data_IF_234855237155
#
_entry.id   IF_234855237155
#
_cell.length_a   1.000
_cell.length_b   1.000
_cell.length_c   1.000
_cell.angle_alpha   90.00
_cell.angle_beta   90.00
_cell.angle_gamma   90.00
#
_symmetry.space_group_name_H-M   'P 1'
#
loop_
_entity.id
_entity.type
_entity.pdbx_description
1 polymer ?
#
# COMPACT_ATOMS: atom_id res chain seq x y z
N UNK A 1 33.22 0.90 -8.67
CA UNK A 1 31.81 1.90 -9.16
C UNK A 1 30.48 0.79 -9.26
N UNK A 2 30.55 -0.20 -8.47
CA UNK A 2 28.74 -1.23 -8.21
C UNK A 2 28.65 -0.55 -6.70
N UNK A 3 29.77 -0.12 -5.80
CA UNK A 3 28.83 0.39 -4.40
C UNK A 3 28.32 1.50 -4.44
N UNK A 4 28.91 2.74 -5.40
CA UNK A 4 28.48 3.84 -5.74
C UNK A 4 27.00 4.28 -6.01
N UNK A 5 26.55 2.96 -7.04
CA UNK A 5 25.25 3.41 -7.16
C UNK A 5 24.26 2.84 -6.19
N UNK A 6 24.85 1.68 -5.53
CA UNK A 6 23.84 1.21 -4.24
C UNK A 6 23.87 2.01 -3.46
N UNK A 7 24.44 3.00 -3.07
CA UNK A 7 24.41 4.08 -1.94
C UNK A 7 23.68 4.96 -2.69
N UNK A 8 23.78 5.99 -3.68
CA UNK A 8 22.63 6.65 -3.98
C UNK A 8 21.76 6.55 -4.17
N UNK A 9 20.99 5.22 -4.95
CA UNK A 9 19.68 5.16 -4.65
C UNK A 9 18.99 4.72 -3.32
N UNK A 10 19.86 4.32 -2.18
CA UNK A 10 19.32 4.62 -0.65
C UNK A 10 19.46 5.78 -0.01
N UNK A 11 19.90 6.81 -0.61
CA UNK A 11 20.34 7.83 -0.21
C UNK A 11 19.20 8.65 -0.98
N UNK A 12 18.68 8.27 -2.00
CA UNK A 12 17.77 9.34 -2.87
C UNK A 12 16.52 9.49 -1.58
N UNK A 13 15.94 8.52 -1.51
CA UNK A 13 14.60 8.51 -0.53
C UNK A 13 14.47 9.22 0.71
N UNK A 14 16.00 9.24 1.16
CA UNK A 14 15.96 10.19 2.54
C UNK A 14 16.25 11.53 2.08
N UNK A 15 16.98 11.94 0.86
CA UNK A 15 16.91 13.28 0.57
C UNK A 15 15.32 13.96 0.63
N UNK A 16 15.05 12.73 -0.61
CA UNK A 16 13.45 13.36 -1.20
C UNK A 16 12.52 13.38 0.02
N UNK A 17 12.63 12.43 1.12
CA UNK A 17 11.84 13.25 2.82
C UNK A 17 12.30 14.31 3.07
N UNK A 18 13.60 14.64 3.20
CA UNK A 18 13.99 15.54 4.27
C UNK A 18 13.68 16.90 2.81
N UNK A 19 13.81 16.71 1.98
CA UNK A 19 13.82 18.18 1.26
C UNK A 19 11.78 18.63 1.15
N UNK A 20 11.11 17.23 1.16
CA UNK A 20 9.45 17.62 1.26
C UNK A 20 9.45 18.17 2.68
N UNK A 21 9.75 17.95 4.17
CA UNK A 21 10.00 18.09 5.39
C UNK A 21 10.30 20.04 4.94
N UNK A 22 10.74 20.06 4.41
CA UNK A 22 11.46 21.68 4.65
C UNK A 22 10.67 22.05 3.72
N UNK A 23 9.49 21.90 2.79
CA UNK A 23 9.03 22.68 2.15
C UNK A 23 7.62 22.43 3.05
N UNK A 24 7.64 21.56 3.36
CA UNK A 24 6.36 21.48 4.24
C UNK A 24 6.53 22.25 5.53
N UNK A 25 7.63 22.47 6.69
CA UNK A 25 7.80 23.53 7.37
C UNK A 25 7.61 24.87 7.03
N UNK A 26 7.93 25.16 5.28
CA UNK A 26 8.19 26.79 4.74
C UNK A 26 6.44 26.86 4.53
N UNK A 27 5.58 26.03 3.98
CA UNK A 27 4.12 25.86 4.43
C UNK A 27 3.60 25.92 5.71
N UNK A 28 4.11 25.66 6.51
CA UNK A 28 3.38 25.48 8.38
C UNK A 28 3.80 27.04 8.30
N UNK A 29 5.08 27.91 8.30
CA UNK A 29 5.28 28.84 8.17
C UNK A 29 4.64 30.14 7.71
N UNK A 30 3.98 29.79 6.47
CA UNK A 30 3.38 31.06 5.85
C UNK A 30 2.38 31.00 6.45
N UNK A 31 1.48 29.65 6.90
CA UNK A 31 0.16 29.28 7.80
C UNK A 31 0.79 30.38 8.89
N UNK A 32 1.17 30.93 9.63
CA UNK A 32 1.49 31.45 11.11
C UNK A 32 1.68 30.18 11.79
N UNK A 33 2.10 29.11 11.60
CA UNK A 33 2.35 28.30 12.48
C UNK A 33 3.70 27.90 13.09
N UNK A 34 4.05 27.87 14.06
CA UNK A 34 5.65 27.46 14.39
C UNK A 34 5.74 26.28 13.57
N UNK A 35 6.92 26.11 12.90
CA UNK A 35 7.46 24.50 11.84
C UNK A 35 7.87 23.23 13.50
N UNK A 36 8.48 24.12 14.22
CA UNK A 36 8.92 22.89 15.21
C UNK A 36 8.21 22.34 15.78
N UNK A 37 7.38 23.47 16.76
CA UNK A 37 6.06 22.57 17.38
C UNK A 37 5.27 21.69 16.49
N UNK A 38 5.07 21.94 15.93
CA UNK A 38 4.05 21.29 14.26
C UNK A 38 4.69 19.93 14.75
N UNK A 39 5.78 20.25 14.31
CA UNK A 39 7.06 18.67 13.78
C UNK A 39 7.24 17.70 15.21
N UNK A 40 6.96 18.63 16.05
CA UNK A 40 6.91 18.09 17.38
C UNK A 40 5.80 17.26 17.81
N UNK A 41 4.57 17.64 17.51
CA UNK A 41 3.31 17.50 17.60
C UNK A 41 3.20 16.31 16.95
N UNK A 42 3.37 16.38 15.50
CA UNK A 42 3.46 15.48 14.56
C UNK A 42 4.47 13.80 14.92
N UNK A 43 5.25 13.92 15.90
CA UNK A 43 6.40 13.06 16.47
C UNK A 43 5.35 12.63 17.56
N UNK A 44 4.98 13.76 18.51
CA UNK A 44 4.01 13.22 19.56
C UNK A 44 2.52 12.49 19.23
N UNK A 45 2.21 12.88 18.33
CA UNK A 45 1.00 12.32 17.75
C UNK A 45 1.14 10.97 17.16
N UNK A 46 2.35 10.56 16.42
CA UNK A 46 2.62 9.46 15.82
C UNK A 46 3.39 8.22 17.16
N UNK A 47 4.25 8.57 17.55
CA UNK A 47 4.83 7.88 18.39
C UNK A 47 5.23 8.31 20.17
N UNK A 48 4.72 8.93 20.95
CA UNK A 48 4.38 9.97 21.90
C UNK A 48 3.88 9.28 23.23
N UNK A 49 3.03 8.02 22.77
CA UNK A 49 2.36 7.06 23.37
C UNK A 49 2.47 5.66 22.89
N UNK A 50 2.40 4.89 23.68
CA UNK A 50 2.32 3.19 23.21
C UNK A 50 0.60 3.48 22.61
N UNK A 51 -0.26 4.06 22.86
CA UNK A 51 -1.78 4.20 22.24
C UNK A 51 -1.31 4.83 21.17
N UNK A 52 -0.74 6.02 20.74
CA UNK A 52 0.19 6.52 19.34
C UNK A 52 0.44 5.56 18.86
N UNK A 53 1.17 4.40 18.65
CA UNK A 53 2.14 3.39 18.37
C UNK A 53 1.03 2.67 17.97
N UNK A 54 -0.24 2.21 18.74
CA UNK A 54 -0.80 1.20 18.27
C UNK A 54 -1.99 1.49 17.38
N UNK A 55 -1.87 2.54 17.70
CA UNK A 55 -2.69 3.40 16.31
C UNK A 55 -2.30 3.53 14.92
N UNK A 56 -0.83 3.82 15.10
CA UNK A 56 -0.34 4.25 13.83
C UNK A 56 0.16 2.69 12.96
N UNK A 57 0.36 1.80 13.84
CA UNK A 57 0.54 0.24 13.51
C UNK A 57 -1.14 -0.12 12.68
N UNK A 58 -2.07 0.10 13.58
CA UNK A 58 -3.25 -0.03 13.32
C UNK A 58 -3.67 0.32 11.59
N UNK A 59 -3.22 1.88 11.37
CA UNK A 59 -3.57 2.47 10.39
C UNK A 59 -2.66 2.58 9.20
N UNK A 60 -1.53 1.45 9.79
CA UNK A 60 -0.59 1.10 8.53
C UNK A 60 -1.16 -0.09 7.70
N UNK A 61 -1.63 -1.04 8.35
CA UNK A 61 -2.33 -2.40 8.18
C UNK A 61 -3.09 -2.60 6.39
N UNK A 62 -3.94 -1.78 6.23
CA UNK A 62 -4.18 -1.46 4.97
C UNK A 62 -3.29 -0.93 3.69
N UNK A 63 -2.30 -0.05 4.56
CA UNK A 63 -1.26 0.26 3.76
C UNK A 63 -0.39 -0.47 2.97
N UNK A 64 -0.03 -1.52 4.43
CA UNK A 64 0.63 -2.44 4.29
C UNK A 64 0.43 -3.49 3.15
N UNK A 65 -0.98 -3.73 2.60
CA UNK A 65 -1.69 -4.79 1.83
C UNK A 65 -1.40 -3.98 0.74
N UNK A 66 -2.40 -3.16 0.16
CA UNK A 66 -2.13 -2.40 -0.64
C UNK A 66 -0.69 -2.64 -1.67
N UNK A 67 0.19 -1.61 -0.60
CA UNK A 67 1.74 -1.84 -0.97
C UNK A 67 2.06 -3.00 -1.57
N UNK A 68 1.97 -3.71 -0.90
CA UNK A 68 2.49 -5.53 -1.00
C UNK A 68 2.13 -5.72 -2.35
N UNK A 69 0.85 -5.66 -2.40
CA UNK A 69 0.02 -6.19 -4.05
C UNK A 69 0.24 -5.27 -5.13
N UNK A 70 1.04 -3.66 -4.93
CA UNK A 70 1.34 -2.93 -6.22
C UNK A 70 2.66 -3.57 -6.35
N UNK A 71 3.98 -3.70 -4.59
CA UNK A 71 4.44 -4.55 -4.85
C UNK A 71 5.36 -5.31 -5.97
N UNK A 72 4.20 -6.31 -5.34
CA UNK A 72 4.32 -8.17 -6.21
C UNK A 72 3.59 -7.72 -7.65
N UNK A 73 2.94 -7.39 -8.10
CA UNK A 73 2.64 -6.90 -9.42
C UNK A 73 3.66 -5.93 -10.36
N UNK A 74 4.46 -5.07 -9.77
CA UNK A 74 5.57 -4.37 -10.54
C UNK A 74 6.37 -5.59 -10.70
N UNK A 75 6.85 -5.98 -9.48
CA UNK A 75 8.05 -6.78 -9.94
C UNK A 75 7.69 -7.92 -11.42
N UNK A 76 6.47 -8.13 -11.45
CA UNK A 76 6.26 -8.89 -13.13
C UNK A 76 6.49 -8.17 -14.08
N UNK A 77 6.58 -6.67 -14.13
CA UNK A 77 6.23 -5.78 -15.17
C UNK A 77 4.76 -5.24 -15.26
N UNK A 78 4.16 -5.63 -14.32
CA UNK A 78 2.64 -5.37 -14.73
C UNK A 78 2.58 -4.41 -14.00
N UNK A 79 1.61 -3.33 -14.46
CA UNK A 79 1.28 -2.18 -13.64
C UNK A 79 -0.26 -2.73 -13.31
N UNK A 80 -1.11 -3.01 -11.85
CA UNK A 80 -2.13 -3.48 -11.66
C UNK A 80 -2.36 -1.68 -10.82
N UNK A 81 -2.76 -0.69 -10.94
CA UNK A 81 -3.77 0.01 -9.97
C UNK A 81 -4.86 0.00 -9.72
N UNK A 82 -5.21 -1.56 -9.62
CA UNK A 82 -6.78 -1.56 -9.58
C UNK A 82 -6.80 -2.13 -7.82
N UNK A 83 -5.65 -2.36 -7.10
CA UNK A 83 -5.53 -2.30 -5.87
C UNK A 83 -7.21 -1.89 -4.66
N UNK A 84 -7.00 -0.69 -5.35
CA UNK A 84 -8.38 -0.11 -4.40
C UNK A 84 -9.62 -0.80 -4.29
N UNK A 85 -10.25 -1.17 -6.30
CA UNK A 85 -11.40 -2.38 -6.08
C UNK A 85 -10.71 -3.05 -5.54
N UNK A 86 -10.01 -3.99 -5.43
CA UNK A 86 -9.43 -5.23 -5.34
C UNK A 86 -9.68 -5.32 -3.47
N UNK A 87 -9.40 -4.32 -2.89
CA UNK A 87 -9.34 -4.20 -1.61
C UNK A 87 -11.16 -4.10 -1.37
N UNK A 88 -11.69 -2.98 -1.71
CA UNK A 88 -13.53 -3.12 -1.70
C UNK A 88 -13.64 -4.75 -2.09
N UNK A 89 -13.68 -5.14 -3.28
CA UNK A 89 -14.46 -6.48 -3.37
C UNK A 89 -13.82 -7.50 -1.99
N UNK A 90 -12.84 -7.05 -1.71
CA UNK A 90 -12.67 -8.35 -0.71
C UNK A 90 -13.61 -7.99 0.46
N UNK A 91 -13.35 -6.57 0.90
CA UNK A 91 -14.38 -6.08 2.25
C UNK A 91 -15.54 -6.52 1.93
N UNK A 92 -16.24 -6.36 0.95
CA UNK A 92 -17.68 -6.65 0.81
C UNK A 92 -18.00 -8.27 1.04
N UNK A 93 -16.99 -9.18 0.02
CA UNK A 93 -17.30 -10.52 0.46
C UNK A 93 -17.27 -10.96 2.02
N UNK A 94 -15.89 -10.58 2.39
CA UNK A 94 -15.85 -10.55 3.92
C UNK A 94 -17.19 -10.28 4.86
N UNK A 95 -18.03 -8.95 4.48
CA UNK A 95 -19.04 -8.64 4.79
C UNK A 95 -20.29 -9.47 5.05
N UNK A 96 -20.08 -9.92 3.78
CA UNK A 96 -21.62 -11.06 2.93
C UNK A 96 -21.23 -11.85 4.22
N UNK A 97 -20.26 -12.59 4.02
CA UNK A 97 -19.41 -13.54 5.27
C UNK A 97 -20.10 -13.89 6.69
N UNK A 98 -19.58 -12.16 6.96
CA UNK A 98 -19.30 -12.14 8.62
C UNK A 98 -20.82 -11.91 9.10
N UNK A 99 -21.52 -11.66 8.60
CA UNK A 99 -23.22 -11.35 8.58
C UNK A 99 -24.08 -12.01 7.89
N UNK A 100 -23.92 -12.87 6.73
CA UNK A 100 -25.10 -13.82 6.43
C UNK A 100 -24.80 -14.99 7.10
N UNK A 101 -23.68 -16.02 7.15
CA UNK A 101 -23.05 -17.22 6.79
C UNK A 101 -23.52 -17.87 8.26
N UNK A 102 -23.90 -17.22 9.30
CA UNK A 102 -24.17 -17.74 10.78
C UNK A 102 -23.15 -18.46 11.12
N UNK A 103 -22.01 -18.30 10.74
CA UNK A 103 -20.42 -18.91 11.65
C UNK A 103 -20.17 -18.05 12.55
N UNK A 104 -19.54 -18.40 13.58
CA UNK A 104 -18.51 -17.55 14.62
C UNK A 104 -17.30 -17.88 15.23
N UNK A 105 -16.93 -16.87 15.39
CA UNK A 105 -15.26 -17.47 16.19
C UNK A 105 -14.41 -17.89 15.00
N UNK A 106 -13.44 -18.41 15.07
CA UNK A 106 -12.11 -18.37 14.65
C UNK A 106 -12.46 -19.32 13.12
N UNK A 107 -13.27 -20.08 12.91
CA UNK A 107 -13.49 -20.42 11.67
C UNK A 107 -14.34 -19.30 10.60
N UNK A 108 -15.28 -18.70 10.84
CA UNK A 108 -15.63 -17.55 10.26
C UNK A 108 -14.49 -16.50 9.96
N UNK A 109 -13.37 -16.20 11.24
CA UNK A 109 -12.35 -15.51 10.24
C UNK A 109 -11.73 -15.72 9.16
N UNK A 110 -11.35 -17.12 9.38
CA UNK A 110 -10.38 -17.45 8.44
C UNK A 110 -11.39 -17.86 7.00
N UNK A 111 -12.69 -17.68 7.32
CA UNK A 111 -13.52 -17.78 5.88
C UNK A 111 -13.45 -16.83 5.26
N UNK A 112 -13.70 -15.76 5.66
CA UNK A 112 -13.84 -13.76 5.61
C UNK A 112 -12.41 -13.88 5.21
N UNK A 113 -11.35 -13.95 5.39
CA UNK A 113 -9.58 -13.82 5.24
C UNK A 113 -9.48 -14.29 3.86
N UNK A 114 -10.03 -15.67 3.32
CA UNK A 114 -9.76 -16.53 2.80
C UNK A 114 -11.15 -15.86 1.56
N UNK A 115 -11.89 -15.78 1.48
CA UNK A 115 -13.09 -15.33 0.77
C UNK A 115 -13.38 -13.89 -0.17
N UNK A 116 -12.46 -12.67 1.39
CA UNK A 116 -11.88 -11.81 0.79
C UNK A 116 -10.45 -12.30 -0.36
N UNK A 117 -9.71 -12.28 -0.02
CA UNK A 117 -8.83 -13.01 -0.70
C UNK A 117 -9.07 -13.31 -1.64
N UNK A 118 -9.86 -14.25 -2.39
CA UNK A 118 -10.23 -14.76 -3.31
C UNK A 118 -10.91 -14.03 -4.07
N UNK A 119 -11.88 -13.11 -3.87
CA UNK A 119 -12.94 -12.17 -4.25
C UNK A 119 -11.89 -11.11 -4.95
N UNK A 120 -10.81 -10.46 -4.51
CA UNK A 120 -9.83 -9.21 -4.82
C UNK A 120 -9.02 -10.15 -5.39
N UNK A 121 -8.57 -11.17 -5.84
CA UNK A 121 -7.74 -12.32 -6.64
C UNK A 121 -8.48 -12.72 -8.30
N UNK A 122 -10.17 -12.65 -7.81
CA UNK A 122 -11.22 -12.88 -8.99
C UNK A 122 -11.06 -11.73 -9.83
N UNK A 123 -11.41 -10.42 -9.15
CA UNK A 123 -11.22 -9.27 -9.41
C UNK A 123 -10.45 -8.40 -10.29
N UNK A 124 -9.27 -8.91 -9.90
CA UNK A 124 -7.90 -8.41 -10.44
C UNK A 124 -7.54 -9.28 -12.06
N UNK A 125 -7.95 -10.69 -11.61
CA UNK A 125 -7.68 -11.85 -12.79
C UNK A 125 -8.64 -11.40 -14.23
N UNK A 126 -9.68 -9.82 -13.83
CA UNK A 126 -11.02 -10.03 -15.07
C UNK A 126 -9.57 -8.62 -16.19
N UNK A 127 -9.10 -7.71 -15.32
CA UNK A 127 -8.00 -7.24 -16.24
C UNK A 127 -6.84 -8.04 -16.52
N UNK A 128 -6.17 -8.85 -15.78
CA UNK A 128 -5.25 -10.14 -16.06
C UNK A 128 -5.67 -10.48 -17.76
N UNK A 129 -7.40 -11.25 -17.81
CA UNK A 129 -7.03 -11.78 -18.84
C UNK A 129 -7.83 -11.03 -20.10
N UNK A 130 -8.20 -9.48 -19.44
CA UNK A 130 -8.13 -8.73 -21.16
C UNK A 130 -6.75 -7.94 -21.16
N UNK A 131 -5.64 -8.27 -20.70
CA UNK A 131 -4.05 -7.90 -20.84
C UNK A 131 -3.83 -8.95 -21.89
N UNK A 132 -4.11 -9.82 -21.51
CA UNK A 132 -3.64 -11.38 -21.77
C UNK A 132 -4.12 -11.90 -23.29
N UNK A 133 -5.09 -11.79 -23.44
CA UNK A 133 -5.73 -12.11 -24.51
C UNK A 133 -6.11 -11.06 -25.20
N UNK A 134 -6.87 -9.99 -24.91
CA UNK A 134 -7.19 -9.09 -25.68
C UNK A 134 -5.89 -7.84 -25.90
N UNK A 135 -5.00 -7.56 -25.24
CA UNK A 135 -3.73 -6.62 -25.46
C UNK A 135 -4.36 -5.25 -24.89
N UNK A 136 -5.37 -5.61 -23.74
CA UNK A 136 -5.83 -3.91 -23.80
C UNK A 136 -4.50 -3.47 -22.53
N UNK A 137 -4.49 -2.31 -22.43
CA UNK A 137 -3.80 -1.39 -21.33
C UNK A 137 -4.61 -1.53 -19.69
N UNK A 138 -3.49 -2.49 -19.27
CA UNK A 138 -3.87 -2.92 -17.91
C UNK A 138 -4.35 -1.65 -16.85
N UNK A 139 -3.63 -0.46 -17.06
CA UNK A 139 -3.26 0.94 -16.33
C UNK A 139 -5.18 1.09 -16.43
N UNK A 140 -5.66 1.17 -17.44
CA UNK A 140 -7.10 1.89 -17.69
C UNK A 140 -7.89 0.99 -17.32
N UNK A 141 -8.09 -0.36 -17.50
CA UNK A 141 -8.93 -1.02 -16.71
C UNK A 141 -9.05 -1.39 -15.56
N UNK A 142 -7.33 -1.47 -14.73
CA UNK A 142 -7.30 -1.82 -13.17
C UNK A 142 -8.32 -0.35 -12.43
N UNK A 143 -7.69 0.90 -13.27
CA UNK A 143 -8.31 2.13 -12.64
C UNK A 143 -10.37 1.95 -12.83
N UNK A 144 -10.91 1.63 -14.28
CA UNK A 144 -12.13 1.79 -14.40
C UNK A 144 -12.81 0.66 -13.17
N UNK A 145 -12.22 -0.73 -13.08
CA UNK A 145 -12.39 -1.82 -12.00
C UNK A 145 -12.63 -0.82 -10.83
N UNK A 146 -11.88 -0.36 -10.40
CA UNK A 146 -11.88 0.91 -9.27
C UNK A 146 -13.44 1.52 -8.70
N UNK A 147 -13.26 1.89 -9.26
CA UNK A 147 -14.76 3.01 -9.84
C UNK A 147 -16.47 2.34 -9.91
N UNK A 148 -15.83 0.55 -10.61
CA UNK A 148 -17.04 -0.32 -10.30
C UNK A 148 -17.39 -0.95 -9.11
N UNK A 149 -15.95 -1.00 -8.62
CA UNK A 149 -15.79 -1.67 -6.76
C UNK A 149 -16.64 -0.62 -6.27
N UNK A 150 -16.21 0.58 -6.31
CA UNK A 150 -16.58 1.58 -5.33
C UNK A 150 -18.57 1.89 -5.49
N UNK A 151 -18.64 2.02 -6.39
CA UNK A 151 -20.18 2.09 -7.25
C UNK A 151 -20.79 0.83 -6.38
N UNK A 152 -19.99 -0.56 -6.72
CA UNK A 152 -20.69 -1.75 -6.23
C UNK A 152 -20.64 -1.59 -4.76
N UNK A 153 -20.09 -1.37 -3.87
CA UNK A 153 -20.39 -0.85 -2.63
C UNK A 153 -21.00 -0.39 -2.41
N UNK A 154 -21.22 0.64 -2.83
CA UNK A 154 -22.62 1.80 -2.68
C UNK A 154 -23.43 1.17 -2.70
N UNK A 155 -24.29 0.42 -3.71
CA UNK A 155 -25.57 -0.48 -3.82
C UNK A 155 -25.17 -1.39 -2.20
N UNK A 156 -23.86 -1.98 -2.19
CA UNK A 156 -23.96 -2.82 -0.69
C UNK A 156 -24.67 -2.42 0.38
N UNK A 157 -24.06 -1.37 0.83
CA UNK A 157 -24.23 -0.46 2.25
C UNK A 157 -25.61 0.14 2.09
N UNK A 158 -25.88 0.72 0.99
CA UNK A 158 -27.45 1.35 1.03
C UNK A 158 -28.59 0.27 0.71
N UNK A 159 -28.50 -1.18 -0.06
CA UNK A 159 -29.94 -1.78 -0.23
C UNK A 159 -29.77 -3.48 0.10
N UNK A 160 -28.27 -3.74 -0.31
CA UNK A 160 -28.18 -5.32 0.54
C UNK A 160 -27.76 -5.72 1.37
N UNK A 161 -26.93 -4.94 2.34
CA UNK A 161 -26.54 -5.24 3.51
C UNK A 161 -26.62 -4.16 4.26
N UNK A 162 -27.48 -3.32 3.92
CA UNK A 162 -28.18 -2.10 4.76
C UNK A 162 -29.01 -2.58 5.92
N UNK A 163 -28.21 -1.54 7.18
CA UNK A 163 -28.72 -1.33 8.30
C UNK A 163 -29.73 -0.60 9.23
N UNK A 164 -30.28 -0.59 9.38
CA UNK A 164 -31.52 0.53 9.21
C UNK A 164 -32.06 1.84 8.51
N UNK A 165 -32.03 3.00 8.72
CA UNK A 165 -31.57 3.85 8.47
C UNK A 165 -30.27 4.59 7.82
N UNK A 166 -29.39 4.37 8.08
CA UNK A 166 -28.05 4.79 7.78
C UNK A 166 -27.64 4.04 7.02
N UNK A 167 -27.07 5.00 6.13
CA UNK A 167 -26.27 3.78 4.85
C UNK A 167 -25.00 2.99 5.21
N UNK A 168 -25.50 1.80 6.06
CA UNK A 168 -24.10 1.09 6.61
C UNK A 168 -24.57 -0.10 6.55
N UNK A 169 -23.68 -1.09 6.29
CA UNK A 169 -24.06 -2.71 6.89
C UNK A 169 -23.97 -2.49 8.59
N UNK A 170 -24.40 -3.93 8.59
CA UNK A 170 -24.87 -4.68 9.97
C UNK A 170 -23.51 -4.54 10.40
N UNK A 171 -22.71 -4.49 11.35
CA UNK A 171 -21.65 -4.71 12.03
C UNK A 171 -21.32 -5.93 12.24
N UNK A 172 -19.84 -6.30 11.92
CA UNK A 172 -19.60 -7.43 11.99
C UNK A 172 -19.34 -7.97 13.74
N UNK A 173 -20.08 -9.12 13.65
CA UNK A 173 -20.41 -9.84 15.05
C UNK A 173 -19.00 -10.09 15.81
N UNK A 174 -19.03 -9.89 17.45
CA UNK A 174 -17.79 -9.69 18.04
C UNK A 174 -16.78 -11.11 17.99
N UNK A 175 -17.40 -12.21 18.00
CA UNK A 175 -16.54 -13.16 18.25
C UNK A 175 -16.08 -12.97 16.78
N UNK A 176 -16.40 -12.72 15.17
CA UNK A 176 -15.97 -12.76 14.20
C UNK A 176 -14.52 -11.78 13.82
N UNK A 177 -14.75 -10.64 15.32
CA UNK A 177 -13.92 -9.78 15.07
C UNK A 177 -11.81 -10.33 15.03
N UNK A 178 -11.16 -9.36 15.06
CA UNK A 178 -10.06 -9.75 14.71
C UNK A 178 -9.28 -9.68 16.24
N UNK A 179 -8.53 -10.27 17.07
CA UNK A 179 -8.51 -9.76 18.34
C UNK A 179 -7.14 -8.33 18.28
N UNK A 180 -7.48 -7.63 19.45
CA UNK A 180 -6.56 -6.71 19.74
C UNK A 180 -5.33 -7.43 20.64
N UNK A 181 -4.44 -6.80 19.94
CA UNK A 181 -2.63 -7.12 20.43
C UNK A 181 -2.24 -6.46 21.75
N UNK A 182 -1.97 -6.69 22.43
CA UNK A 182 -1.49 -6.28 23.93
C UNK A 182 -1.86 -5.30 24.51
N UNK A 183 -3.45 -5.26 24.15
CA UNK A 183 -4.36 -4.36 24.86
C UNK A 183 -4.45 -2.90 24.40
N UNK A 184 -3.32 -3.04 22.82
CA UNK A 184 -3.41 -2.06 22.06
C UNK A 184 -4.67 -1.42 20.86
N UNK A 185 -4.86 -0.62 20.54
CA UNK A 185 -5.63 -0.55 19.03
C UNK A 185 -5.36 -1.34 18.19
N UNK A 186 -4.00 -1.74 18.19
CA UNK A 186 -3.18 -2.54 16.91
C UNK A 186 -3.96 -4.11 16.91
N UNK A 187 -4.76 -4.49 16.01
CA UNK A 187 -5.16 -6.18 15.82
C UNK A 187 -4.31 -7.26 14.89
N UNK A 188 -4.91 -8.11 15.16
CA UNK A 188 -4.16 -9.01 14.71
C UNK A 188 -4.33 -9.43 13.42
N UNK A 189 -4.91 -8.24 12.78
CA UNK A 189 -4.29 -7.90 11.45
C UNK A 189 -2.83 -7.38 10.79
N UNK A 190 -2.78 -6.41 11.96
CA UNK A 190 -1.10 -5.81 11.34
C UNK A 190 0.04 -7.31 11.54
N UNK A 191 0.22 -8.19 12.04
CA UNK A 191 0.57 -9.31 12.99
C UNK A 191 0.30 -10.09 11.32
N UNK A 192 -0.88 -10.82 10.45
CA UNK A 192 -1.29 -10.99 9.27
C UNK A 192 -0.13 -10.39 8.01
N UNK A 193 -0.46 -9.09 7.97
CA UNK A 193 0.13 -7.84 7.14
C UNK A 193 1.43 -8.49 7.23
N UNK A 194 2.41 -8.43 8.73
CA UNK A 194 3.44 -8.50 8.41
C UNK A 194 4.20 -9.95 7.87
N UNK A 195 3.26 -10.91 7.94
CA UNK A 195 3.23 -12.12 7.68
C UNK A 195 3.75 -12.57 6.39
N UNK A 196 2.24 -12.13 5.59
CA UNK A 196 2.27 -11.54 4.30
C UNK A 196 2.74 -11.18 3.55
N UNK A 197 3.73 -10.18 4.01
CA UNK A 197 5.00 -9.12 3.62
C UNK A 197 6.04 -10.08 3.72
N UNK A 198 6.46 -10.93 4.75
CA UNK A 198 7.79 -11.96 4.57
C UNK A 198 7.35 -12.76 3.80
N UNK A 199 6.25 -13.85 3.46
CA UNK A 199 5.87 -14.64 2.55
C UNK A 199 5.78 -14.00 1.28
N UNK A 200 5.77 -12.88 0.83
CA UNK A 200 5.55 -12.25 -0.60
C UNK A 200 7.08 -11.85 -1.15
N UNK A 201 7.92 -11.54 -0.26
CA UNK A 201 9.35 -11.28 0.14
C UNK A 201 10.05 -12.72 -0.26
N UNK A 202 10.00 -14.15 0.81
CA UNK A 202 10.40 -15.13 0.32
C UNK A 202 10.20 -15.97 -1.32
N UNK A 203 8.60 -15.60 -1.51
CA UNK A 203 8.08 -16.06 -2.63
C UNK A 203 9.36 -15.29 -4.01
N UNK A 204 9.04 -13.99 -3.84
CA UNK A 204 10.11 -13.27 -4.40
C UNK A 204 11.58 -13.65 -4.61
N UNK A 205 12.21 -13.98 -3.91
CA UNK A 205 13.36 -13.86 -3.46
C UNK A 205 14.37 -14.86 -3.21
N UNK A 206 13.27 -15.93 -3.24
CA UNK A 206 13.88 -17.21 -2.84
C UNK A 206 13.08 -18.51 -3.07
N UNK A 207 12.27 -18.49 -4.23
CA UNK A 207 12.17 -19.23 -5.18
C UNK A 207 12.06 -19.17 -6.24
N UNK A 208 11.82 -20.60 -7.44
CA UNK A 208 12.03 -20.74 -8.66
C UNK A 208 10.97 -19.36 -9.68
N UNK A 209 9.86 -19.85 -8.80
CA UNK A 209 8.62 -19.05 -9.43
C UNK A 209 8.73 -17.42 -9.35
N UNK A 210 9.50 -16.98 -8.33
CA UNK A 210 9.36 -15.66 -8.23
C UNK A 210 10.71 -15.49 -8.52
N UNK A 211 11.84 -16.44 -9.09
CA UNK A 211 12.50 -15.72 -9.96
C UNK A 211 12.39 -15.62 -11.46
N UNK A 212 11.53 -16.84 -11.88
CA UNK A 212 10.54 -16.42 -13.43
C UNK A 212 10.24 -15.19 -13.45
N UNK A 213 9.04 -14.95 -12.51
CA UNK A 213 8.25 -14.08 -11.96
C UNK A 213 9.04 -12.34 -12.53
N UNK A 214 10.29 -12.56 -11.50
CA UNK A 214 11.18 -11.20 -11.64
C UNK A 214 11.69 -10.85 -13.19
N UNK A 215 12.02 -12.13 -13.74
CA UNK A 215 12.75 -12.54 -14.93
C UNK A 215 11.84 -11.84 -15.95
N UNK A 216 10.31 -12.12 -16.48
CA UNK A 216 9.27 -11.77 -16.80
C UNK A 216 9.56 -10.38 -17.12
N UNK A 217 9.46 -9.72 -15.46
CA UNK A 217 9.69 -8.20 -15.28
C UNK A 217 10.11 -7.47 -15.81
N UNK A 218 11.35 -8.00 -15.82
CA UNK A 218 12.55 -7.48 -16.48
C UNK A 218 12.49 -7.40 -18.00
N UNK A 219 12.15 -8.44 -18.41
CA UNK A 219 12.44 -8.70 -20.33
C UNK A 219 11.47 -9.85 -20.34
N UNK A 220 9.99 -9.22 -20.82
CA UNK A 220 9.30 -10.62 -21.30
C UNK A 220 9.60 -11.36 -22.35
N UNK A 221 10.60 -10.31 -23.63
CA UNK A 221 10.83 -11.41 -24.89
C UNK A 221 11.81 -12.00 -24.22
N UNK A 222 13.09 -11.72 -23.54
CA UNK A 222 14.07 -12.65 -23.03
C UNK A 222 13.33 -13.88 -22.17
N UNK A 223 12.62 -13.45 -21.29
CA UNK A 223 11.69 -14.58 -20.90
C UNK A 223 11.30 -16.02 -21.52
N UNK A 224 10.32 -15.12 -22.44
CA UNK A 224 9.62 -16.41 -23.66
C UNK A 224 11.08 -16.97 -24.21
N UNK A 225 12.00 -16.37 -24.80
CA UNK A 225 13.02 -17.29 -25.38
C UNK A 225 13.66 -18.25 -24.63
N UNK A 226 13.72 -17.87 -23.55
CA UNK A 226 13.83 -18.91 -21.91
C UNK A 226 13.17 -19.68 -21.60
N UNK A 227 12.32 -19.96 -22.32
CA UNK A 227 10.69 -21.20 -22.40
C UNK A 227 10.06 -20.57 -21.22
N UNK A 228 9.82 -19.47 -20.10
CA UNK A 228 9.23 -19.01 -19.07
C UNK A 228 8.00 -18.28 -19.69
N UNK A 229 6.40 -19.33 -19.68
CA UNK A 229 5.24 -18.93 -20.12
C UNK A 229 4.63 -17.12 -19.44
N UNK A 230 4.99 -16.53 -20.25
CA UNK A 230 4.65 -14.94 -19.93
C UNK A 230 3.51 -14.72 -19.46
N UNK A 231 2.33 -15.51 -20.67
CA UNK A 231 0.75 -15.39 -19.78
C UNK A 231 0.82 -15.81 -18.80
N UNK A 232 1.14 -17.03 -18.34
CA UNK A 232 0.74 -17.38 -17.11
C UNK A 232 1.08 -16.56 -15.93
N UNK A 233 2.21 -16.20 -15.63
CA UNK A 233 3.33 -15.17 -15.02
C UNK A 233 2.55 -13.75 -14.82
N UNK A 234 2.16 -13.05 -15.97
CA UNK A 234 0.96 -11.83 -15.78
C UNK A 234 -0.09 -12.37 -15.31
N UNK A 235 -0.69 -13.59 -15.57
CA UNK A 235 -2.31 -14.02 -15.01
C UNK A 235 -1.91 -14.29 -13.55
N UNK A 236 -1.08 -14.47 -13.03
CA UNK A 236 -0.62 -14.92 -11.82
C UNK A 236 -0.05 -14.09 -10.93
N UNK A 237 0.53 -13.03 -11.45
CA UNK A 237 0.92 -11.60 -10.95
C UNK A 237 -0.89 -10.57 -10.74
N UNK A 238 -1.66 -10.91 -11.59
CA UNK A 238 -2.98 -10.11 -11.05
C UNK A 238 -3.28 -10.92 -10.04
N UNK A 239 -3.70 -12.29 -10.22
CA UNK A 239 -4.44 -13.11 -8.87
C UNK A 239 -3.93 -12.45 -7.67
N UNK A 240 -2.50 -13.21 -7.42
CA UNK A 240 -1.40 -13.12 -6.02
C UNK A 240 -1.92 -11.77 -5.58
N UNK A 241 -1.33 -10.39 -6.49
CA UNK A 241 -1.42 -9.15 -6.46
C UNK A 241 -3.18 -8.99 -5.81
N UNK A 242 -3.90 -8.94 -6.54
CA UNK A 242 -5.40 -8.85 -6.21
C UNK A 242 -5.91 -9.67 -4.72
N UNK A 243 -5.51 -11.06 -4.35
CA UNK A 243 -5.53 -11.43 -3.32
C UNK A 243 -4.90 -10.90 -2.38
N UNK A 244 -3.46 -10.15 -2.32
CA UNK A 244 -3.07 -9.23 -1.35
C UNK A 244 -3.78 -8.22 -0.87
N UNK A 245 -4.77 -7.35 -1.77
CA UNK A 245 -5.09 -6.61 -1.48
C UNK A 245 -7.10 -6.67 -0.91
N UNK A 246 -7.31 -8.01 -1.56
CA UNK A 246 -8.93 -8.17 -0.79
C UNK A 246 -8.23 -8.84 0.48
N UNK A 247 -7.52 -9.56 1.33
CA UNK A 247 -7.22 -9.94 2.19
C UNK A 247 -7.05 -8.90 3.30
N UNK A 248 -6.29 -7.40 2.58
CA UNK A 248 -6.15 -6.55 3.62
C UNK A 248 -7.67 -5.69 3.56
N UNK A 249 -8.51 -5.55 2.74
CA UNK A 249 -9.85 -5.38 3.02
C UNK A 249 -10.42 -5.85 3.67
N UNK A 250 -10.17 -7.22 3.97
CA UNK A 250 -11.05 -8.44 4.94
C UNK A 250 -10.56 -8.08 6.57
N UNK A 251 -9.40 -8.04 6.07
CA UNK A 251 -8.24 -7.67 7.36
C UNK A 251 -8.66 -6.30 8.10
N UNK A 252 -9.27 -4.86 7.31
CA UNK A 252 -9.70 -3.46 7.88
C UNK A 252 -11.17 -3.64 8.37
N UNK A 253 -11.78 -4.38 7.60
CA UNK A 253 -13.33 -4.41 7.96
C UNK A 253 -13.21 -5.79 9.23
N UNK A 254 -12.43 -6.77 9.43
CA UNK A 254 -12.65 -7.45 10.53
C UNK A 254 -11.70 -6.83 11.92
N UNK A 255 -10.85 -6.04 11.26
CA UNK A 255 -9.90 -5.63 12.58
C UNK A 255 -9.88 -3.79 12.61
N UNK A 256 -10.77 -3.01 11.97
CA UNK A 256 -10.85 -1.81 12.34
C UNK A 256 -12.41 -0.90 12.43
N UNK A 257 -12.85 -1.47 11.12
CA UNK A 257 -13.83 -0.20 11.02
C UNK A 257 -15.41 -1.42 11.33
N UNK A 258 -15.28 -2.64 11.19
CA UNK A 258 -16.30 -3.71 11.69
C UNK A 258 -17.72 -3.36 10.35
N UNK A 259 -17.44 -2.21 10.05
CA UNK A 259 -18.75 -1.69 8.73
C UNK A 259 -18.50 -1.74 7.82
N UNK A 260 -19.08 -1.67 6.95
CA UNK A 260 -19.06 -0.87 5.40
C UNK A 260 -19.73 0.46 5.27
N UNK A 261 -18.95 1.65 5.51
CA UNK A 261 -19.58 2.86 5.21
C UNK A 261 -18.99 3.50 3.63
N UNK A 262 -19.72 4.57 3.81
CA UNK A 262 -18.76 5.30 2.35
C UNK A 262 -17.23 5.54 2.70
N UNK A 263 -16.93 5.91 1.79
CA UNK A 263 -15.47 6.10 1.63
C UNK A 263 -14.26 4.90 2.88
N UNK A 264 -15.07 3.49 2.98
CA UNK A 264 -14.19 2.74 3.50
C UNK A 264 -12.95 2.38 3.19
N UNK A 265 -13.21 2.61 1.76
CA UNK A 265 -11.55 2.18 1.04
C UNK A 265 -10.36 3.20 0.80
N UNK A 266 -10.34 4.81 1.71
CA UNK A 266 -10.45 5.93 1.37
C UNK A 266 -8.88 6.33 0.75
N UNK A 267 -8.91 5.42 -0.34
CA UNK A 267 -7.56 5.60 -0.95
C UNK A 267 -6.58 5.11 -1.24
N UNK A 268 -6.29 3.78 -0.49
CA UNK A 268 -5.73 3.28 0.18
C UNK A 268 -4.50 2.23 -1.04
N UNK A 269 -5.41 1.95 -2.23
CA UNK A 269 -5.13 1.36 -3.18
C UNK A 269 -4.00 2.02 -4.05
N UNK A 270 -4.22 3.21 -4.20
CA UNK A 270 -3.17 4.70 -4.94
C UNK A 270 -1.92 4.86 -3.84
N UNK A 271 -2.96 4.89 -2.76
CA UNK A 271 -1.89 5.15 -1.59
C UNK A 271 -0.34 3.68 -1.67
N UNK A 272 -0.94 3.14 -1.76
CA UNK A 272 -0.32 1.68 -1.60
C UNK A 272 0.93 1.49 -3.15
N UNK A 273 0.52 2.21 -4.18
CA UNK A 273 1.31 2.13 -5.41
C UNK A 273 2.50 3.06 -5.16
N UNK A 274 2.13 4.19 -4.71
CA UNK A 274 3.35 5.36 -4.26
C UNK A 274 4.45 4.58 -3.36
N UNK A 275 3.73 3.94 -2.01
CA UNK A 275 4.64 2.95 -0.95
C UNK A 275 5.63 2.40 -1.97
N UNK A 276 4.93 0.96 -2.24
CA UNK A 276 5.57 0.33 -3.37
C UNK A 276 6.89 0.50 -4.29
N UNK A 277 6.93 2.50 -4.79
CA UNK A 277 7.75 2.79 -5.66
C UNK A 277 8.77 2.99 -4.58
N UNK A 278 8.37 3.56 -3.72
CA UNK A 278 8.92 4.60 -2.96
C UNK A 278 10.13 3.33 -2.06
N UNK A 279 9.47 2.30 -1.86
CA UNK A 279 10.28 0.84 -1.60
C UNK A 279 11.29 0.47 -2.44
N UNK A 280 11.20 0.67 -3.57
CA UNK A 280 11.71 0.59 -4.65
C UNK A 280 11.47 -1.34 -5.24
N UNK A 281 10.19 -1.50 -4.98
CA UNK A 281 9.75 -2.79 -5.39
C UNK A 281 9.76 -3.53 -4.14
N UNK A 282 10.61 -3.79 -3.08
CA UNK A 282 11.03 -4.36 -2.08
C UNK A 282 10.56 -4.80 -1.14
N UNK A 283 9.78 -5.89 -1.08
CA UNK A 283 8.30 -5.66 0.43
C UNK A 283 8.99 -5.20 1.74
N UNK A 284 9.92 -5.93 2.34
CA UNK A 284 10.28 -5.03 3.18
C UNK A 284 10.43 -4.00 3.53
N UNK A 285 11.16 -3.10 2.27
CA UNK A 285 11.13 -1.46 3.02
C UNK A 285 9.62 -0.88 2.37
N UNK A 286 9.37 -1.92 1.56
CA UNK A 286 7.52 -0.90 1.48
C UNK A 286 6.43 -0.88 2.98
N UNK A 287 7.21 -2.29 3.55
CA UNK A 287 6.36 -2.21 4.82
C UNK A 287 6.96 -1.08 5.50
N UNK A 288 7.99 -0.36 6.00
CA UNK A 288 8.70 0.42 6.62
C UNK A 288 8.01 1.56 6.35
N UNK A 289 7.78 1.87 4.88
CA UNK A 289 7.30 2.73 4.23
C UNK A 289 5.85 3.50 4.51
N UNK A 290 5.00 2.24 4.39
CA UNK A 290 3.77 2.06 4.63
C UNK A 290 3.43 2.48 6.10
N UNK A 291 4.03 2.05 6.88
CA UNK A 291 4.25 2.48 8.80
C UNK A 291 5.10 3.69 8.61
N UNK A 292 5.67 4.32 7.52
CA UNK A 292 5.96 5.90 7.97
C UNK A 292 4.73 7.10 7.33
N UNK A 293 3.98 6.76 6.68
CA UNK A 293 3.48 7.09 5.81
C UNK A 293 2.05 7.15 7.07
N UNK A 294 1.49 6.06 7.96
CA UNK A 294 0.59 5.89 8.71
C UNK A 294 1.04 6.79 9.93
N UNK A 295 2.27 6.75 9.94
CA UNK A 295 2.56 8.01 10.95
C UNK A 295 2.33 8.99 11.06
N UNK A 296 2.80 9.99 9.66
CA UNK A 296 2.36 10.36 9.15
C UNK A 296 0.84 11.16 9.69
N UNK A 297 0.15 10.52 8.70
CA UNK A 297 -1.55 10.62 9.02
C UNK A 297 -2.20 10.85 10.80
N UNK A 298 -1.66 9.56 11.31
CA UNK A 298 -1.87 9.70 12.92
C UNK A 298 -1.33 11.04 13.30
N UNK A 299 0.08 11.59 13.45
CA UNK A 299 0.72 12.35 13.82
C UNK A 299 0.18 13.88 13.42
N UNK A 300 -0.57 14.01 12.17
CA UNK A 300 -1.45 15.22 11.51
C UNK A 300 -2.21 15.93 12.32
N UNK A 301 -3.60 14.69 12.62
CA UNK A 301 -4.11 14.97 13.05
C UNK A 301 -4.14 15.81 14.94
N UNK A 302 -2.66 15.00 15.38
CA UNK A 302 -2.51 15.86 16.94
C UNK A 302 -1.84 17.17 16.23
N UNK A 303 -0.87 17.39 15.42
CA UNK A 303 -0.46 18.53 14.85
C UNK A 303 -1.66 19.59 14.64
N UNK A 304 -2.71 19.33 13.76
CA UNK A 304 -3.92 20.13 13.60
C UNK A 304 -4.44 20.47 15.22
N UNK A 305 -4.49 19.41 16.06
CA UNK A 305 -4.94 20.01 17.56
C UNK A 305 -4.46 20.81 18.14
N UNK A 306 -2.99 20.91 17.81
CA UNK A 306 -1.93 21.81 18.67
C UNK A 306 -1.61 23.37 17.30
N UNK A 307 -1.56 22.87 16.69
CA UNK A 307 -1.02 24.19 16.18
C UNK A 307 -2.03 24.87 15.15
N UNK A 308 -3.71 24.09 14.85
CA UNK A 308 -4.30 24.92 14.01
C UNK A 308 -3.61 24.17 12.47
N UNK A 309 -2.85 24.32 12.43
CA UNK A 309 -2.54 23.50 10.69
C UNK A 309 -3.07 22.48 10.19
N UNK A 310 -3.81 22.58 9.33
CA UNK A 310 -4.70 21.37 8.79
C UNK A 310 -4.24 20.39 7.88
N UNK A 311 -4.54 18.68 8.42
CA UNK A 311 -4.15 17.56 8.24
C UNK A 311 -3.90 17.58 6.70
N UNK A 312 -3.97 18.88 5.38
CA UNK A 312 -4.01 18.45 4.02
C UNK A 312 -2.71 19.10 4.13
N UNK A 313 -1.82 19.41 4.78
CA UNK A 313 -0.49 19.82 5.00
C UNK A 313 0.25 18.67 5.40
N UNK A 314 0.06 17.69 5.73
CA UNK A 314 0.94 16.62 6.25
C UNK A 314 0.16 15.63 4.45
N UNK A 315 -0.76 15.47 4.12
CA UNK A 315 -0.77 15.30 2.55
C UNK A 315 0.12 15.22 1.43
N UNK A 316 0.12 17.14 1.76
CA UNK A 316 1.27 17.72 1.02
C UNK A 316 2.87 17.37 1.14
N UNK A 317 2.95 17.03 2.33
CA UNK A 317 4.37 16.29 2.51
C UNK A 317 4.82 15.05 1.89
N UNK A 318 3.91 14.35 2.09
CA UNK A 318 3.68 12.52 1.05
C UNK A 318 3.54 12.59 -0.05
N UNK A 319 2.48 13.89 -0.89
CA UNK A 319 2.89 13.77 -2.13
C UNK A 319 3.93 14.45 -2.70
N UNK A 320 4.88 15.44 -1.58
CA UNK A 320 6.43 15.44 -2.36
C UNK A 320 7.50 15.08 -2.11
N UNK A 321 7.13 13.85 -1.01
CA UNK A 321 8.17 12.43 -0.48
C UNK A 321 7.91 11.69 -1.78
N UNK A 322 6.58 11.54 -2.44
CA UNK A 322 6.43 10.65 -3.54
C UNK A 322 7.40 10.79 -4.98
N UNK A 323 6.59 12.29 -5.54
CA UNK A 323 7.74 12.84 -6.49
C UNK A 323 8.90 13.42 -6.40
N UNK A 324 9.43 13.52 -5.53
CA UNK A 324 10.51 14.02 -5.23
C UNK A 324 11.54 12.52 -4.92
N UNK A 325 10.72 11.22 -4.18
CA UNK A 325 11.59 10.23 -4.77
C UNK A 325 11.62 9.44 -6.10
N UNK A 326 10.55 9.56 -6.37
CA UNK A 326 9.85 8.75 -8.02
C UNK A 326 11.16 9.77 -8.64
N UNK A 327 11.03 10.90 -8.75
CA UNK A 327 11.62 11.90 -9.60
C UNK A 327 13.30 11.43 -9.34
N UNK A 328 13.62 11.68 -8.26
CA UNK A 328 14.69 11.08 -7.63
C UNK A 328 15.80 9.71 -8.33
N UNK A 329 15.23 9.17 -8.33
CA UNK A 329 15.02 7.38 -8.26
C UNK A 329 15.35 7.54 -9.92
N UNK A 330 14.54 8.39 -10.92
CA UNK A 330 14.28 8.59 -12.50
C UNK A 330 15.75 9.07 -12.59
N UNK A 331 15.95 10.22 -12.04
CA UNK A 331 17.17 11.30 -12.25
C UNK A 331 18.75 10.01 -12.06
N UNK A 332 18.93 9.46 -11.32
CA UNK A 332 19.92 8.36 -11.14
C UNK A 332 20.32 7.78 -12.53
N UNK A 333 19.43 7.29 -13.07
CA UNK A 333 18.99 6.03 -13.94
C UNK A 333 19.53 7.13 -15.23
N UNK A 334 19.49 8.52 -15.30
CA UNK A 334 20.05 9.11 -16.55
C UNK A 334 21.33 9.11 -16.86
N UNK A 335 22.36 9.09 -18.21
CA UNK A 335 23.70 8.96 -18.27
C UNK A 335 24.11 10.58 -17.67
N UNK A 336 23.43 11.37 -18.45
CA UNK A 336 23.79 12.49 -17.85
C UNK A 336 24.22 12.81 -16.27
N UNK A 337 23.63 12.24 -15.49
CA UNK A 337 22.98 12.60 -14.01
C UNK A 337 24.51 11.40 -13.52
N UNK A 338 24.88 10.03 -14.11
CA UNK A 338 26.19 9.30 -13.76
C UNK A 338 27.35 9.83 -14.32
N UNK A 339 27.47 10.77 -15.37
CA UNK A 339 28.84 11.56 -15.64
C UNK A 339 29.23 12.51 -14.68
N UNK A 340 27.92 13.54 -14.06
CA UNK A 340 28.38 13.99 -13.03
C UNK A 340 28.47 13.46 -11.93
N UNK A 341 27.86 12.92 -11.50
CA UNK A 341 28.21 11.82 -10.48
C UNK A 341 29.82 11.18 -10.12
N UNK A 342 30.63 10.54 -11.70
CA UNK A 342 31.63 10.44 -12.16
C UNK A 342 32.43 11.79 -11.74
N UNK A 343 32.33 12.88 -12.00
CA UNK A 343 32.97 13.70 -11.73
C UNK A 343 33.28 14.27 -10.56
N UNK A 344 32.40 13.90 -9.30
CA UNK A 344 32.59 14.50 -8.04
C UNK A 344 33.18 13.81 -7.12
N UNK A 345 33.34 12.42 -8.08
CA UNK A 345 34.21 11.29 -7.24
C UNK A 345 35.74 11.53 -7.74
N UNK A 346 35.73 11.50 -8.78
CA UNK A 346 37.25 11.96 -9.40
C UNK A 346 37.87 13.15 -8.91
N UNK A 347 37.27 14.56 -8.80
CA UNK A 347 37.70 15.60 -7.85
C UNK A 347 38.01 15.26 -6.54
N UNK A 348 37.06 14.45 -5.97
CA UNK A 348 37.49 13.85 -4.33
C UNK A 348 38.91 12.94 -3.76
N UNK A 349 38.78 12.55 -5.36
CA UNK A 349 39.83 11.36 -5.00
C UNK A 349 41.72 12.78 -5.47
N UNK A 350 41.26 14.08 -6.28
CA UNK A 350 42.33 14.40 -6.29
C UNK A 350 42.41 15.67 -5.40
N UNK A 351 41.55 15.94 -4.46
CA UNK A 351 41.76 16.76 -3.19
C UNK A 351 42.23 16.08 -2.04
N UNK A 352 42.26 14.98 -2.04
CA UNK A 352 42.61 13.62 -0.77
C UNK A 352 43.93 13.25 -1.06
#
# INVERSE_FOLDING_TARGET
>A
MKNSGKLVSFLVPIISILLAFVIGCIIMAVLGANPFVALESLWIGAFGSLRNVGTTLARSTPLIFTSLCACFAYRCGVFNLGGEGQFLMGSIVCCYIATQSGIEGLPAILLCLVGGAVAGGVWSLIAGLLKVYRGQNEMIITIMLNYVATLFMGVVYTNWLRDGSVPQTQAVPDATQLSRLFGLRVTSAFAIALVVGLLVYYFLFYTSKGFQLRAVGLNMTAAEFNGFSVKKYILMSFIVSGAIAGLGGSAELLGTQFRLINGFGNGYGFDGVAMALIGQLHPLATILVAIFFAALRVGSTTMQAATGVPTSVSDIIQALVIVFTVAGLAMVKLPGFKAFLGRLTERRKEAA
#
